data_IF_778367293599
#
_entry.id   IF_778367293599
#
_cell.length_a   1.000
_cell.length_b   1.000
_cell.length_c   1.000
_cell.angle_alpha   90.00
_cell.angle_beta   90.00
_cell.angle_gamma   90.00
#
_symmetry.space_group_name_H-M   'P 1'
#
loop_
_entity.id
_entity.type
_entity.pdbx_description
1 polymer ?
#
# COMPACT_ATOMS: atom_id res chain seq x y z
N UNK A 1 3.97 -13.57 -11.90
CA UNK A 1 3.16 -13.09 -10.82
C UNK A 1 2.87 -11.44 -11.48
N UNK A 2 1.90 -11.25 -11.67
CA UNK A 2 1.26 -10.13 -12.30
C UNK A 2 1.05 -9.20 -11.07
N UNK A 3 0.54 -7.95 -11.63
CA UNK A 3 0.36 -6.85 -9.97
C UNK A 3 -1.33 -7.58 -9.86
N UNK A 4 -1.67 -7.23 -8.15
CA UNK A 4 -2.26 -7.81 -7.52
C UNK A 4 -3.20 -6.37 -6.86
N UNK A 5 -4.51 -6.36 -6.98
CA UNK A 5 -5.10 -6.33 -6.65
C UNK A 5 -5.55 -6.40 -5.00
N UNK A 6 -5.52 -4.99 -3.99
CA UNK A 6 -5.51 -4.80 -3.08
C UNK A 6 -6.49 -3.92 -2.09
N UNK A 7 -7.22 -4.19 -1.17
CA UNK A 7 -7.60 -2.80 -0.60
C UNK A 7 -7.39 -2.42 0.53
N UNK A 8 -6.91 -1.21 1.24
CA UNK A 8 -6.75 -0.46 2.29
C UNK A 8 -7.13 0.59 3.07
N UNK A 9 -6.71 0.70 3.83
CA UNK A 9 -7.38 2.18 4.50
C UNK A 9 -6.80 3.37 3.90
N UNK A 10 -7.69 4.01 3.26
CA UNK A 10 -6.68 5.27 2.66
C UNK A 10 -7.41 6.68 3.10
N UNK A 11 -8.20 6.84 4.05
CA UNK A 11 -8.70 7.58 4.34
C UNK A 11 -8.12 8.21 5.78
N UNK A 12 -7.08 7.91 6.08
CA UNK A 12 -6.57 8.61 7.09
C UNK A 12 -5.30 10.07 6.17
N UNK A 13 -5.56 11.22 7.56
CA UNK A 13 -4.84 12.30 6.88
C UNK A 13 -3.67 11.89 6.50
N UNK A 14 -2.52 11.04 6.80
CA UNK A 14 -1.50 10.60 6.60
C UNK A 14 -1.06 10.04 5.52
N UNK A 15 -2.11 9.13 5.04
CA UNK A 15 -2.43 8.44 3.49
C UNK A 15 -2.59 9.49 2.83
N UNK A 16 -3.76 10.49 2.67
CA UNK A 16 -4.15 11.88 1.69
C UNK A 16 -2.83 12.52 1.51
N UNK A 17 -1.91 12.87 2.14
CA UNK A 17 -1.45 14.07 2.43
C UNK A 17 0.23 12.97 2.23
N UNK A 18 0.22 11.99 2.11
CA UNK A 18 1.99 11.27 1.51
C UNK A 18 2.72 12.03 0.39
N UNK A 19 4.05 11.99 0.34
CA UNK A 19 4.40 12.49 -0.34
C UNK A 19 5.85 11.82 -0.76
N UNK A 20 5.86 10.67 -0.07
CA UNK A 20 7.26 10.03 -0.11
C UNK A 20 7.58 9.13 0.78
N UNK A 21 8.83 8.61 0.99
CA UNK A 21 8.92 7.78 1.92
C UNK A 21 7.99 6.44 1.93
N UNK A 22 8.16 5.68 3.11
CA UNK A 22 7.32 4.16 3.37
C UNK A 22 6.58 4.44 4.42
N UNK A 23 5.05 4.60 4.12
CA UNK A 23 4.19 4.18 5.22
C UNK A 23 4.33 2.97 6.05
N UNK A 24 4.85 3.10 7.72
CA UNK A 24 4.47 2.21 8.63
C UNK A 24 2.84 2.18 9.36
N UNK A 25 3.22 0.96 9.75
CA UNK A 25 1.87 0.76 10.65
C UNK A 25 1.40 1.85 11.95
N UNK A 26 2.20 2.96 11.65
CA UNK A 26 1.58 3.99 12.46
C UNK A 26 0.92 4.94 12.10
N UNK A 27 0.94 4.80 10.20
CA UNK A 27 0.07 5.54 9.09
C UNK A 27 -1.36 5.65 9.43
N UNK A 28 -2.03 4.07 9.56
CA UNK A 28 -3.24 4.06 9.15
C UNK A 28 -3.50 2.74 9.93
N UNK A 29 -4.97 2.21 9.82
CA UNK A 29 -5.29 1.53 10.73
C UNK A 29 -5.89 0.70 9.53
N UNK A 30 -6.95 -0.41 9.72
CA UNK A 30 -7.10 -1.47 9.08
C UNK A 30 -8.78 -1.58 8.19
N UNK A 31 -9.49 -0.46 8.53
CA UNK A 31 -10.75 0.07 8.24
C UNK A 31 -10.92 0.18 6.39
N UNK A 32 -11.00 -1.31 5.79
CA UNK A 32 -10.72 -0.90 4.00
C UNK A 32 -11.61 0.22 3.23
N UNK A 33 -11.40 0.68 2.63
CA UNK A 33 -12.21 1.92 1.92
C UNK A 33 -11.67 1.94 0.55
N UNK A 34 -10.45 1.90 0.05
CA UNK A 34 -9.86 2.12 -1.19
C UNK A 34 -9.37 0.69 -1.60
N UNK A 35 -9.20 0.75 -3.19
CA UNK A 35 -8.74 -0.69 -4.02
C UNK A 35 -7.52 0.28 -4.11
N UNK A 36 -6.41 -0.54 -4.73
CA UNK A 36 -5.12 -0.08 -5.07
C UNK A 36 -4.85 -1.13 -5.96
N UNK A 37 -3.54 -1.23 -6.61
CA UNK A 37 -2.73 -1.93 -7.40
C UNK A 37 -1.57 -1.98 -6.71
N UNK A 38 -1.04 -3.60 -5.99
CA UNK A 38 0.55 -3.49 -5.46
C UNK A 38 1.36 -3.95 -7.15
N UNK A 39 2.04 -3.39 -7.79
CA UNK A 39 3.15 -3.38 -8.87
C UNK A 39 4.08 -3.90 -8.75
N UNK A 40 4.80 -3.57 -7.09
CA UNK A 40 6.28 -3.99 -7.19
C UNK A 40 6.41 -3.99 -5.59
N UNK A 41 7.98 -4.63 -5.15
CA UNK A 41 8.31 -4.45 -3.76
C UNK A 41 9.87 -3.92 -4.04
N UNK A 42 9.78 -3.57 -2.92
CA UNK A 42 11.63 -3.28 -2.79
C UNK A 42 12.34 -3.09 -1.30
N UNK A 43 12.90 -2.58 -0.92
CA UNK A 43 13.47 -1.74 0.36
C UNK A 43 14.46 -0.63 0.29
N UNK A 44 13.80 0.03 1.53
CA UNK A 44 14.14 1.09 1.39
C UNK A 44 14.40 1.80 3.03
N UNK A 45 15.91 2.40 2.90
CA UNK A 45 16.69 2.22 4.60
C UNK A 45 16.19 1.22 5.08
N UNK A 46 16.62 -0.26 4.77
CA UNK A 46 16.07 -1.39 5.48
C UNK A 46 15.00 -1.46 5.67
N UNK A 47 14.00 -0.97 5.16
CA UNK A 47 12.53 -1.07 5.48
C UNK A 47 12.13 -1.81 4.41
N UNK A 48 11.44 -2.81 4.28
CA UNK A 48 10.55 -3.74 3.59
C UNK A 48 9.48 -2.92 2.90
N UNK A 49 9.12 -2.92 1.29
CA UNK A 49 7.90 -1.93 1.37
C UNK A 49 7.68 -2.72 -0.16
N UNK A 50 6.05 -2.26 -0.43
CA UNK A 50 4.73 -3.19 -1.28
C UNK A 50 4.78 -1.57 -2.44
N UNK A 51 5.12 -1.48 -3.38
CA UNK A 51 5.19 -0.47 -4.25
C UNK A 51 3.41 -0.28 -4.97
N UNK A 52 2.88 0.43 -4.66
CA UNK A 52 1.50 0.34 -4.68
C UNK A 52 1.05 1.54 -5.81
N UNK A 53 0.31 1.40 -6.96
CA UNK A 53 -0.27 2.33 -7.36
C UNK A 53 -1.77 2.82 -7.26
N UNK A 54 -1.68 4.19 -6.89
CA UNK A 54 -3.25 4.29 -6.37
C UNK A 54 -3.80 4.59 -7.75
N UNK A 55 -5.26 5.84 -7.35
CA UNK A 55 -5.41 6.18 -8.50
C UNK A 55 -5.86 7.79 -8.63
N UNK A 56 -5.33 8.54 -7.68
CA UNK A 56 -5.30 9.41 -7.64
C UNK A 56 -4.55 11.00 -8.77
N UNK A 57 -3.84 10.19 -9.45
CA UNK A 57 -3.04 11.14 -10.60
C UNK A 57 -1.77 11.10 -9.85
N UNK A 58 -0.96 11.73 -10.49
CA UNK A 58 0.20 11.90 -10.77
C UNK A 58 1.25 12.86 -9.87
N UNK A 59 -0.09 13.79 -9.54
CA UNK A 59 0.15 14.99 -8.20
C UNK A 59 0.50 14.05 -7.22
N UNK A 60 -0.02 13.22 -6.73
CA UNK A 60 -0.67 12.33 -5.42
C UNK A 60 0.97 11.06 -5.12
N UNK A 61 1.52 11.22 -3.66
CA UNK A 61 2.37 10.83 -3.50
C UNK A 61 3.44 11.35 -4.09
N UNK A 62 4.14 10.12 -4.65
CA UNK A 62 5.15 10.17 -5.39
C UNK A 62 5.37 9.42 -6.97
N UNK A 63 4.67 10.56 -7.86
CA UNK A 63 4.17 10.35 -9.00
C UNK A 63 2.71 9.22 -9.46
N UNK A 64 2.40 9.34 -8.04
CA UNK A 64 0.92 8.31 -8.19
C UNK A 64 1.05 7.21 -7.70
N UNK A 65 1.82 6.68 -6.97
CA UNK A 65 2.26 5.89 -6.16
C UNK A 65 2.86 5.85 -4.99
N UNK A 66 2.39 4.86 -3.77
CA UNK A 66 2.86 4.79 -2.78
C UNK A 66 3.57 3.34 -1.93
N UNK A 67 4.22 3.68 -1.26
CA UNK A 67 5.47 2.35 -0.70
C UNK A 67 4.93 2.56 0.88
N UNK A 68 4.51 0.85 0.82
CA UNK A 68 3.52 0.77 2.17
C UNK A 68 4.26 -0.41 2.95
N UNK A 69 4.83 -0.32 3.91
CA UNK A 69 5.77 -1.33 4.65
C UNK A 69 5.26 -2.73 4.87
N UNK A 70 6.17 -3.50 4.40
CA UNK A 70 5.97 -4.87 3.69
C UNK A 70 6.12 -5.60 4.88
N UNK A 71 5.14 -6.55 5.73
CA UNK A 71 5.63 -7.02 7.14
C UNK A 71 6.19 -8.52 6.63
N UNK A 72 6.91 -8.32 7.72
CA UNK A 72 7.88 -10.43 7.78
C UNK A 72 6.62 -11.11 8.24
N UNK A 73 5.40 -11.03 9.02
CA UNK A 73 4.60 -11.59 9.34
C UNK A 73 3.49 -12.13 8.47
N UNK A 74 3.49 -13.55 8.46
CA UNK A 74 2.21 -13.53 7.17
C UNK A 74 0.86 -13.73 7.94
N UNK A 75 0.89 -13.94 9.08
CA UNK A 75 -0.52 -13.74 9.76
C UNK A 75 -1.25 -12.40 10.15
N UNK A 76 -0.71 -11.31 9.81
CA UNK A 76 -1.00 -10.02 10.35
C UNK A 76 -1.86 -9.19 9.19
N UNK A 77 -2.28 -8.18 9.29
CA UNK A 77 -3.39 -7.62 8.48
C UNK A 77 -2.16 -7.13 7.51
N UNK A 78 -0.95 -6.48 7.73
CA UNK A 78 -0.71 -5.97 6.79
C UNK A 78 -1.06 -4.07 7.30
N UNK A 79 0.59 -3.23 6.50
CA UNK A 79 -0.04 -1.86 6.99
C UNK A 79 -0.72 -1.59 6.13
N UNK A 80 -1.73 -0.64 6.87
CA UNK A 80 -3.65 0.14 6.19
C UNK A 80 -4.48 -1.01 6.01
N UNK A 81 -3.52 -2.18 6.55
CA UNK A 81 -4.58 -3.49 5.90
C UNK A 81 -4.44 -4.62 4.82
N UNK A 82 -3.58 -3.98 4.20
CA UNK A 82 -3.13 -4.47 2.60
C UNK A 82 -3.20 -5.81 2.56
N UNK A 83 -2.63 -6.54 3.41
CA UNK A 83 -2.69 -7.97 3.54
C UNK A 83 -4.28 -8.61 3.36
N UNK A 84 -5.68 -7.79 3.93
CA UNK A 84 -6.66 -8.36 4.17
C UNK A 84 -7.44 -9.02 2.99
N UNK A 85 -7.33 -8.32 2.01
CA UNK A 85 -7.96 -8.81 0.70
C UNK A 85 -7.49 -8.86 -0.51
N UNK A 86 -6.23 -9.16 -0.59
CA UNK A 86 -5.58 -9.50 -2.14
C UNK A 86 -6.15 -10.60 -3.18
N UNK A 87 -6.16 -9.71 -4.46
CA UNK A 87 -6.55 -10.61 -5.67
C UNK A 87 -6.06 -10.37 -6.78
N UNK A 88 -6.08 -11.42 -7.67
CA UNK A 88 -5.50 -10.70 -9.06
C UNK A 88 -6.28 -11.48 -9.49
N UNK A 89 -6.21 -11.08 -11.69
CA UNK A 89 -6.96 -10.92 -12.47
C UNK A 89 -6.61 -12.16 -12.60
N UNK A 90 -7.72 -13.53 -13.27
CA UNK A 90 -7.13 -15.15 -13.89
C UNK A 90 -7.51 -14.54 -15.07
N UNK A 91 -6.85 -15.30 -15.87
CA UNK A 91 -6.91 -14.91 -17.59
C UNK A 91 -6.75 -15.98 -18.17
#
# INVERSE_FOLDING_TARGET
LGPVSVAIEADTRTFQLYTGGVITSDACGTNLDHGVLVVGYGEESSTPYWLVKNSWGASWGENGYVKIERSSSTKDKGVCGIAMQPSFPIV
#
